data_IF_885948898954
#
_entry.id   IF_885948898954
#
_cell.length_a   1.000
_cell.length_b   1.000
_cell.length_c   1.000
_cell.angle_alpha   90.00
_cell.angle_beta   90.00
_cell.angle_gamma   90.00
#
_symmetry.space_group_name_H-M   'P 1'
#
loop_
_entity.id
_entity.type
_entity.pdbx_description
1 polymer ?
#
# COMPACT_ATOMS: atom_id res chain seq x y z
N UNK A 1 32.41 -6.58 -16.37
CA UNK A 1 31.51 -5.37 -16.18
C UNK A 1 31.83 -6.06 -14.45
N UNK A 2 31.41 -4.99 -13.44
CA UNK A 2 31.11 -5.33 -12.21
C UNK A 2 29.70 -5.77 -11.63
N UNK A 3 30.21 -7.27 -11.31
CA UNK A 3 28.63 -7.76 -10.72
C UNK A 3 28.29 -7.43 -9.65
N UNK A 4 27.15 -7.40 -9.23
CA UNK A 4 26.42 -7.22 -7.67
C UNK A 4 25.52 -7.99 -7.27
N UNK A 5 25.52 -8.82 -6.52
CA UNK A 5 24.91 -9.58 -5.33
C UNK A 5 23.88 -9.00 -4.03
N UNK A 6 22.94 -9.83 -4.22
CA UNK A 6 22.20 -9.24 -3.08
C UNK A 6 21.51 -10.30 -2.24
N UNK A 7 21.52 -10.35 -0.85
CA UNK A 7 20.91 -11.27 -0.08
C UNK A 7 20.30 -10.70 1.17
N UNK A 8 19.16 -11.03 1.68
CA UNK A 8 18.00 -12.17 0.88
C UNK A 8 17.69 -11.78 -0.53
N UNK A 9 16.77 -12.47 -1.23
CA UNK A 9 16.23 -12.33 -2.64
C UNK A 9 15.15 -11.84 -2.10
N UNK A 10 14.61 -12.95 -1.21
CA UNK A 10 13.40 -12.52 -0.88
C UNK A 10 13.46 -11.95 0.80
N UNK A 11 12.41 -11.15 1.68
CA UNK A 11 12.72 -10.98 2.95
C UNK A 11 11.07 -10.51 3.52
N UNK A 12 10.76 -11.52 4.10
CA UNK A 12 9.27 -11.60 4.75
C UNK A 12 9.65 -10.76 6.05
N UNK A 13 9.40 -9.69 6.25
CA UNK A 13 8.92 -9.19 7.63
C UNK A 13 7.89 -8.65 8.52
N UNK A 14 7.84 -8.48 9.81
CA UNK A 14 6.42 -8.15 9.82
C UNK A 14 6.86 -6.54 10.48
N UNK A 15 6.26 -5.60 10.71
CA UNK A 15 6.01 -4.16 11.06
C UNK A 15 6.28 -3.96 12.14
N UNK A 16 6.99 -3.03 11.99
CA UNK A 16 8.19 -2.51 13.41
C UNK A 16 9.37 -3.47 13.75
N UNK A 17 10.05 -4.28 12.73
CA UNK A 17 11.26 -5.07 12.27
C UNK A 17 12.15 -4.07 11.96
N UNK A 18 12.97 -4.81 12.15
CA UNK A 18 14.52 -4.31 11.82
C UNK A 18 15.23 -4.78 10.37
N UNK A 19 15.38 -4.54 9.89
CA UNK A 19 15.81 -5.05 8.30
C UNK A 19 16.74 -4.70 7.92
N UNK A 20 17.95 -5.66 7.27
CA UNK A 20 19.06 -5.29 6.83
C UNK A 20 19.45 -6.41 5.42
N UNK A 21 19.54 -5.36 4.20
CA UNK A 21 19.91 -6.25 3.10
C UNK A 21 21.12 -5.91 2.83
N UNK A 22 21.92 -6.82 2.05
CA UNK A 22 23.47 -7.04 1.78
C UNK A 22 23.28 -7.04 1.06
N UNK A 23 24.52 -6.42 0.04
CA UNK A 23 25.07 -6.37 -1.11
C UNK A 23 26.34 -6.49 -1.24
N UNK A 24 27.10 -7.02 -2.18
CA UNK A 24 28.45 -7.25 -2.88
C UNK A 24 28.50 -7.25 -4.13
N UNK A 25 29.80 -6.35 -4.44
CA UNK A 25 30.27 -6.15 -5.55
C UNK A 25 31.41 -7.23 -5.85
N UNK A 26 32.01 -8.08 -6.87
CA UNK A 26 32.67 -8.89 -7.70
C UNK A 26 33.78 -8.05 -7.57
N UNK A 27 34.33 -6.59 -7.05
CA UNK A 27 35.57 -6.09 -6.75
C UNK A 27 34.83 -4.92 -6.20
N UNK A 28 36.40 -4.34 -5.59
CA UNK A 28 36.59 -3.08 -4.88
C UNK A 28 36.00 -1.99 -5.31
N UNK A 29 34.37 -1.40 -4.76
CA UNK A 29 33.83 0.11 -5.68
C UNK A 29 34.20 1.05 -4.68
N UNK A 30 34.71 0.88 -3.66
CA UNK A 30 34.86 1.76 -1.97
C UNK A 30 33.51 2.29 -1.75
N UNK A 31 33.28 3.65 -2.22
CA UNK A 31 32.00 3.98 -1.48
C UNK A 31 30.88 4.37 -2.27
N UNK A 32 31.08 3.56 -3.80
CA UNK A 32 30.19 4.33 -5.02
C UNK A 32 28.73 3.48 -5.18
N UNK A 33 28.46 3.04 -3.94
CA UNK A 33 27.46 2.20 -4.29
C UNK A 33 25.81 3.22 -3.57
N UNK A 34 24.83 3.18 -4.64
CA UNK A 34 23.25 3.83 -4.26
C UNK A 34 22.47 2.57 -4.31
N UNK A 35 21.48 3.13 -3.41
CA UNK A 35 20.40 2.30 -3.39
C UNK A 35 18.92 2.68 -3.46
N UNK A 36 18.21 1.88 -4.29
CA UNK A 36 17.10 2.28 -5.02
C UNK A 36 15.73 1.50 -3.97
N UNK A 37 13.98 2.32 -3.86
CA UNK A 37 13.10 1.69 -3.81
C UNK A 37 12.63 1.56 -4.89
N UNK A 38 11.77 0.22 -5.58
CA UNK A 38 10.70 0.37 -5.88
C UNK A 38 9.74 -0.29 -5.82
N UNK A 39 8.34 0.34 -5.94
CA UNK A 39 7.36 -0.43 -5.61
C UNK A 39 6.30 -0.99 -6.99
N UNK A 40 5.67 -1.74 -7.08
CA UNK A 40 4.98 -2.10 -8.35
C UNK A 40 4.23 -1.30 -9.31
N UNK A 41 4.48 -1.20 -10.30
CA UNK A 41 3.74 -0.39 -11.29
C UNK A 41 4.81 0.99 -11.61
N UNK A 42 6.07 1.41 -10.26
CA UNK A 42 6.39 2.44 -10.06
C UNK A 42 7.50 2.58 -10.69
N UNK A 43 8.64 4.01 -10.78
CA UNK A 43 9.41 4.17 -11.08
C UNK A 43 10.63 3.95 -10.23
N UNK A 44 11.80 3.01 -9.67
CA UNK A 44 12.19 3.23 -9.18
C UNK A 44 13.20 4.56 -8.25
N UNK A 45 13.41 4.49 -6.80
CA UNK A 45 13.60 6.20 -6.17
C UNK A 45 14.65 6.09 -5.55
N UNK A 46 15.60 6.54 -5.42
CA UNK A 46 16.84 6.49 -4.78
C UNK A 46 16.63 7.18 -3.45
N UNK A 47 17.31 5.90 -3.01
CA UNK A 47 16.90 6.50 -1.03
C UNK A 47 18.25 6.75 -0.45
N UNK A 48 19.43 6.58 -1.45
CA UNK A 48 20.60 6.22 -0.60
C UNK A 48 21.66 6.85 -1.48
N UNK A 49 22.62 7.33 -1.58
CA UNK A 49 24.02 7.48 -2.60
C UNK A 49 25.33 7.26 -1.56
N UNK A 50 26.26 7.16 -2.71
CA UNK A 50 27.70 7.39 -2.08
C UNK A 50 27.54 6.27 -0.52
N UNK A 51 27.03 5.12 -0.66
CA UNK A 51 27.04 3.87 0.82
C UNK A 51 26.26 4.63 1.84
N UNK A 52 26.02 5.82 1.95
CA UNK A 52 25.77 6.21 3.50
C UNK A 52 24.71 7.52 3.66
N UNK A 53 24.79 8.00 2.71
CA UNK A 53 23.63 9.71 2.30
C UNK A 53 22.17 9.70 2.03
N UNK A 54 21.42 10.19 2.92
CA UNK A 54 19.89 9.79 2.21
C UNK A 54 19.90 10.71 1.50
N UNK A 55 19.33 10.69 0.50
CA UNK A 55 18.40 11.70 -0.91
C UNK A 55 17.92 12.17 0.49
N UNK A 56 17.31 13.33 -0.73
CA UNK A 56 16.21 14.59 0.21
C UNK A 56 15.08 13.80 0.30
N UNK A 57 14.02 13.87 1.08
CA UNK A 57 13.12 13.75 1.75
C UNK A 57 12.44 12.33 1.94
N UNK A 58 14.25 11.20 2.40
CA UNK A 58 14.24 10.15 2.47
C UNK A 58 13.88 9.64 4.45
N UNK A 59 12.95 9.34 4.73
CA UNK A 59 12.85 9.27 6.05
C UNK A 59 14.33 8.52 6.96
N UNK A 60 14.21 9.16 8.01
CA UNK A 60 15.77 8.51 8.56
C UNK A 60 15.65 7.72 9.29
N UNK A 61 14.71 6.81 9.35
CA UNK A 61 14.32 5.02 9.43
C UNK A 61 15.51 4.17 8.36
N UNK A 62 15.50 4.76 7.27
CA UNK A 62 16.63 4.01 6.19
C UNK A 62 17.75 4.90 6.45
N UNK A 63 19.39 3.35 6.36
CA UNK A 63 20.35 3.76 6.68
C UNK A 63 21.32 3.32 5.87
N UNK A 64 22.49 2.99 5.27
CA UNK A 64 23.18 2.76 4.62
C UNK A 64 24.63 2.40 5.43
N UNK A 65 25.55 1.45 4.97
CA UNK A 65 26.98 1.38 5.58
C UNK A 65 27.84 0.48 4.38
N UNK A 66 28.59 0.32 5.06
CA UNK A 66 30.05 -0.47 3.89
C UNK A 66 30.95 0.59 3.40
N UNK A 67 31.71 -0.41 2.68
CA UNK A 67 32.69 0.17 1.99
C UNK A 67 33.81 -1.15 1.13
N UNK A 68 34.06 -0.85 -0.18
CA UNK A 68 34.70 -1.70 -0.57
C UNK A 68 33.89 -3.05 -1.59
N UNK A 69 33.68 -4.33 -1.06
CA UNK A 69 32.83 -5.42 -1.73
C UNK A 69 31.37 -5.40 -1.24
N UNK A 70 31.49 -4.97 0.67
CA UNK A 70 30.33 -5.05 1.24
C UNK A 70 29.59 -3.73 1.45
N UNK A 71 28.02 -4.03 1.13
CA UNK A 71 27.29 -3.08 2.04
C UNK A 71 26.21 -3.29 2.42
N UNK A 72 25.34 -2.49 2.69
CA UNK A 72 24.20 -2.71 3.74
C UNK A 72 23.32 -2.07 3.31
N UNK A 73 21.80 -1.67 3.64
CA UNK A 73 20.94 -1.01 3.78
C UNK A 73 19.95 -1.34 5.08
N UNK A 74 19.35 -0.97 5.35
CA UNK A 74 18.84 -0.85 6.88
C UNK A 74 17.52 -0.11 7.25
N UNK A 75 16.61 -0.78 7.46
CA UNK A 75 15.40 0.03 8.29
C UNK A 75 15.10 -0.16 9.61
N UNK A 76 15.02 0.64 10.69
CA UNK A 76 15.12 0.58 11.52
C UNK A 76 13.52 0.05 12.13
N UNK A 77 12.63 0.47 11.33
CA UNK A 77 11.11 0.16 12.14
C UNK A 77 10.48 -0.12 10.88
N UNK A 78 10.08 -0.91 10.38
CA UNK A 78 9.54 -1.48 8.75
C UNK A 78 8.23 -0.60 9.25
N UNK A 79 7.66 -0.10 8.10
CA UNK A 79 6.40 0.65 8.21
C UNK A 79 5.35 0.04 6.71
N UNK A 80 4.51 0.00 6.69
CA UNK A 80 3.45 -0.46 5.35
C UNK A 80 3.94 0.16 4.51
N UNK A 81 4.23 1.25 4.09
CA UNK A 81 5.10 1.90 2.97
C UNK A 81 6.12 2.02 2.32
N UNK A 82 7.06 0.72 3.53
CA UNK A 82 8.21 0.52 2.50
C UNK A 82 8.21 -0.95 1.66
N UNK A 83 7.09 -1.55 1.37
CA UNK A 83 6.82 -2.73 0.70
C UNK A 83 7.29 -2.52 -0.37
N UNK A 84 7.91 -3.13 -1.21
CA UNK A 84 8.38 -3.37 -2.32
C UNK A 84 10.04 -3.96 -2.58
N UNK A 85 10.44 -3.71 -3.85
CA UNK A 85 11.82 -3.77 -4.35
C UNK A 85 13.37 -3.21 -4.04
N UNK A 86 13.97 -3.45 -3.22
CA UNK A 86 15.47 -3.49 -3.18
C UNK A 86 16.62 -3.66 -4.21
N UNK A 87 17.25 -2.33 -4.35
CA UNK A 87 18.39 -2.38 -5.46
C UNK A 87 19.84 -1.60 -5.06
N UNK A 88 20.80 -2.24 -4.67
CA UNK A 88 22.06 -1.85 -4.97
C UNK A 88 22.58 -1.75 -6.33
N UNK A 89 23.37 -0.31 -6.26
CA UNK A 89 23.83 0.03 -8.01
C UNK A 89 25.05 0.77 -7.81
N UNK A 90 26.47 0.24 -8.31
CA UNK A 90 27.45 0.62 -8.03
C UNK A 90 27.63 1.21 -8.89
N UNK A 91 28.31 2.85 -9.05
CA UNK A 91 28.96 3.64 -10.14
C UNK A 91 30.74 3.97 -10.20
N UNK A 92 31.18 2.59 -9.37
CA UNK A 92 32.71 3.28 -9.46
C UNK A 92 32.94 3.05 -10.98
N UNK A 93 32.86 2.28 -11.48
CA UNK A 93 33.44 1.90 -12.92
C UNK A 93 32.10 1.23 -13.70
N UNK A 94 32.43 2.22 -15.06
CA UNK A 94 31.39 2.09 -16.17
C UNK A 94 31.54 0.71 -16.72
N UNK A 95 30.19 -0.18 -17.35
CA UNK A 95 29.01 0.09 -16.98
C UNK A 95 28.33 -0.05 -15.92
N UNK A 96 27.82 0.83 -15.02
CA UNK A 96 27.04 1.06 -13.93
C UNK A 96 25.72 -0.55 -14.07
N UNK A 97 26.01 -1.01 -12.92
CA UNK A 97 25.62 -2.44 -12.63
C UNK A 97 24.53 -2.82 -11.45
N UNK A 98 23.44 -2.92 -11.55
CA UNK A 98 22.41 -3.42 -10.12
C UNK A 98 22.38 -4.79 -9.65
N UNK A 99 22.60 -5.35 -8.55
CA UNK A 99 22.33 -6.51 -7.89
C UNK A 99 20.78 -6.82 -8.46
N UNK A 100 20.66 -7.98 -8.30
CA UNK A 100 19.37 -8.63 -8.92
C UNK A 100 17.60 -8.12 -8.11
N UNK A 101 18.07 -7.74 -7.36
CA UNK A 101 17.31 -7.24 -6.38
C UNK A 101 16.87 -7.78 -4.98
N UNK A 102 16.03 -7.46 -3.82
CA UNK A 102 15.71 -8.22 -2.56
C UNK A 102 13.92 -7.52 -2.69
N UNK A 103 13.28 -8.61 -2.53
CA UNK A 103 12.09 -8.37 -2.56
C UNK A 103 11.33 -7.93 -0.54
N UNK A 104 10.81 -6.95 -0.49
CA UNK A 104 10.69 -6.48 0.69
C UNK A 104 9.19 -6.85 0.87
N UNK A 105 8.57 -7.89 1.85
CA UNK A 105 6.80 -8.63 1.84
C UNK A 105 6.67 -8.07 3.58
N UNK A 106 5.30 -8.25 3.66
CA UNK A 106 4.89 -8.18 5.48
C UNK A 106 4.58 -9.27 5.49
N UNK A 107 5.43 -10.05 6.28
CA UNK A 107 4.69 -11.30 6.95
C UNK A 107 3.76 -11.66 7.61
N UNK A 108 2.84 -12.24 7.54
CA UNK A 108 1.25 -12.66 8.35
C UNK A 108 0.65 -11.56 7.85
N UNK A 109 0.74 -11.14 6.46
CA UNK A 109 -0.26 -10.41 6.25
C UNK A 109 -1.60 -11.00 5.82
N UNK A 110 -2.51 -9.94 6.58
CA UNK A 110 -4.28 -10.19 6.49
C UNK A 110 -5.18 -9.09 5.65
N UNK A 111 -5.54 -9.78 4.23
CA UNK A 111 -6.04 -8.88 3.80
C UNK A 111 -7.20 -8.14 4.22
N UNK A 112 -8.03 -6.91 4.00
CA UNK A 112 -9.70 -6.20 4.49
C UNK A 112 -10.68 -7.48 3.83
N UNK A 113 -11.65 -7.66 4.67
CA UNK A 113 -12.99 -8.03 4.27
C UNK A 113 -13.60 -6.72 4.07
N UNK A 114 -14.34 -6.46 2.55
CA UNK A 114 -15.25 -5.55 2.49
C UNK A 114 -16.95 -5.68 2.10
N UNK A 115 -17.54 -4.82 2.71
CA UNK A 115 -19.22 -5.54 2.89
C UNK A 115 -19.63 -3.96 3.24
N UNK A 116 -20.65 -4.04 2.12
CA UNK A 116 -21.53 -3.08 1.79
C UNK A 116 -22.97 -3.03 2.72
N UNK A 117 -23.59 -1.99 4.00
CA UNK A 117 -24.12 -2.37 4.50
C UNK A 117 -24.73 -0.88 4.25
N UNK A 118 -26.71 -0.79 3.99
CA UNK A 118 -27.46 -0.46 3.85
C UNK A 118 -28.16 0.24 5.17
N UNK A 119 -28.37 1.71 5.67
CA UNK A 119 -29.75 1.73 6.26
C UNK A 119 -30.35 1.34 6.18
N UNK A 120 -31.26 0.93 7.26
CA UNK A 120 -33.08 0.25 7.32
C UNK A 120 -33.48 1.31 7.35
N UNK A 121 -34.72 1.41 5.88
CA UNK A 121 -36.05 2.29 5.80
C UNK A 121 -37.20 1.52 7.13
N UNK A 122 -37.24 2.32 8.15
CA UNK A 122 -38.37 2.08 8.99
C UNK A 122 -39.78 1.85 8.05
N UNK A 123 -40.24 0.92 8.27
CA UNK A 123 -41.72 0.54 7.73
C UNK A 123 -42.60 1.08 7.61
N UNK A 124 -42.80 2.74 7.80
CA UNK A 124 -43.72 3.07 7.48
C UNK A 124 -44.35 3.81 6.03
N UNK A 125 -43.77 3.55 5.00
CA UNK A 125 -44.19 3.81 4.00
C UNK A 125 -43.22 4.81 3.02
N UNK A 126 -42.48 5.28 4.09
CA UNK A 126 -41.99 6.89 3.19
C UNK A 126 -40.34 6.50 3.47
N UNK A 127 -39.72 6.54 2.14
CA UNK A 127 -38.23 6.44 2.00
C UNK A 127 -38.01 7.91 2.79
N UNK A 128 -36.78 7.75 3.38
CA UNK A 128 -36.17 9.06 4.29
C UNK A 128 -35.22 9.87 2.79
N UNK A 129 -35.46 11.19 3.16
CA UNK A 129 -34.80 11.83 1.78
C UNK A 129 -32.83 12.22 1.33
N UNK A 130 -32.69 11.24 2.24
CA UNK A 130 -31.13 10.51 2.09
C UNK A 130 -30.99 8.99 2.36
N UNK A 131 -30.32 8.04 1.82
CA UNK A 131 -29.78 7.18 2.31
C UNK A 131 -28.68 6.76 2.12
N UNK A 132 -28.00 6.07 3.27
CA UNK A 132 -26.59 5.84 3.45
C UNK A 132 -26.20 4.54 3.47
N UNK A 133 -25.31 4.94 2.68
CA UNK A 133 -24.70 3.09 2.43
C UNK A 133 -23.11 3.57 3.66
N UNK A 134 -22.55 1.90 3.86
CA UNK A 134 -22.30 2.11 4.89
C UNK A 134 -20.76 1.10 4.20
N UNK A 135 -19.29 1.44 3.96
CA UNK A 135 -18.83 0.56 3.55
C UNK A 135 -17.66 0.14 4.86
N UNK A 136 -18.12 -1.58 4.94
CA UNK A 136 -16.95 -1.67 5.99
C UNK A 136 -15.74 -2.62 5.54
N UNK A 137 -14.83 -1.84 5.97
CA UNK A 137 -13.40 -2.71 5.62
C UNK A 137 -12.61 -3.05 6.83
N UNK A 138 -12.95 -4.32 7.12
CA UNK A 138 -12.28 -5.15 8.70
C UNK A 138 -11.50 -6.21 7.96
N UNK A 139 -10.52 -6.14 9.36
CA UNK A 139 -9.91 -7.24 10.12
C UNK A 139 -8.45 -6.98 8.54
N UNK A 140 -8.19 -6.19 8.67
CA UNK A 140 -6.79 -5.87 7.61
C UNK A 140 -5.25 -5.25 8.82
N UNK A 141 -4.21 -6.23 8.14
CA UNK A 141 -3.03 -5.63 9.02
C UNK A 141 -2.89 -4.29 8.63
N UNK A 142 -2.70 -3.12 9.43
CA UNK A 142 -2.22 -1.99 9.64
C UNK A 142 -1.80 -1.13 8.34
N UNK A 143 -2.19 -0.34 7.61
CA UNK A 143 -1.43 0.45 6.39
C UNK A 143 -2.09 1.09 5.56
N UNK A 144 -1.39 1.42 4.31
CA UNK A 144 -2.06 2.85 3.98
C UNK A 144 -3.03 2.13 2.64
N UNK A 145 -4.70 2.58 2.82
CA UNK A 145 -5.81 1.52 2.57
C UNK A 145 -6.57 2.63 1.96
N UNK A 146 -7.08 2.75 0.52
CA UNK A 146 -7.57 3.79 -0.31
C UNK A 146 -9.10 3.32 -0.53
N UNK A 147 -10.32 3.89 -0.08
CA UNK A 147 -11.41 3.87 -0.77
C UNK A 147 -12.39 4.90 -1.97
N UNK A 148 -12.83 3.83 -2.75
CA UNK A 148 -13.61 4.74 -3.61
C UNK A 148 -14.75 3.86 -3.57
N UNK A 149 -15.74 5.11 -4.01
CA UNK A 149 -17.07 4.92 -4.32
C UNK A 149 -17.33 4.77 -5.64
N UNK A 150 -18.33 4.06 -6.43
CA UNK A 150 -18.60 3.86 -7.94
C UNK A 150 -20.09 3.99 -7.87
N UNK A 151 -20.56 4.36 -8.62
CA UNK A 151 -21.42 4.88 -9.81
C UNK A 151 -21.69 3.95 -11.10
N UNK A 152 -22.43 2.73 -10.79
CA UNK A 152 -22.47 2.17 -12.26
C UNK A 152 -21.04 2.27 -12.92
N UNK A 153 -20.03 2.06 -12.54
CA UNK A 153 -18.63 1.85 -12.79
C UNK A 153 -17.94 3.77 -12.99
N UNK A 154 -18.61 4.07 -12.78
CA UNK A 154 -18.24 5.51 -12.52
C UNK A 154 -17.62 6.18 -11.00
N UNK A 155 -16.17 6.50 -11.20
CA UNK A 155 -15.86 6.78 -9.77
C UNK A 155 -16.86 8.80 -9.20
N UNK A 156 -17.35 8.41 -8.04
CA UNK A 156 -17.93 9.59 -7.83
C UNK A 156 -17.37 10.32 -6.70
N UNK A 157 -18.03 11.43 -6.53
CA UNK A 157 -17.20 13.09 -5.91
C UNK A 157 -17.07 12.24 -4.24
N UNK A 158 -15.50 12.57 -4.18
CA UNK A 158 -14.71 12.32 -2.83
C UNK A 158 -16.06 13.31 -1.62
N UNK A 159 -16.62 14.56 -1.74
CA UNK A 159 -16.96 15.20 -1.02
C UNK A 159 -18.52 14.56 -0.19
N UNK A 160 -19.02 13.36 -1.20
CA UNK A 160 -20.03 12.65 -0.94
C UNK A 160 -20.30 11.50 0.29
N UNK A 161 -18.88 11.59 0.82
CA UNK A 161 -18.08 10.43 1.67
C UNK A 161 -17.39 10.75 2.59
N UNK A 162 -17.58 10.01 4.03
CA UNK A 162 -16.55 10.21 4.94
C UNK A 162 -15.38 9.03 5.44
N UNK A 163 -14.76 8.87 5.67
CA UNK A 163 -14.19 7.56 5.53
C UNK A 163 -13.42 7.71 7.42
N UNK A 164 -13.31 6.70 8.21
CA UNK A 164 -13.26 6.75 9.69
C UNK A 164 -11.82 5.26 10.16
N UNK A 165 -11.23 5.27 10.31
CA UNK A 165 -10.33 4.32 10.64
C UNK A 165 -10.09 3.78 12.12
N UNK A 166 -10.23 2.74 12.58
CA UNK A 166 -10.12 2.32 14.35
C UNK A 166 -9.39 1.01 13.66
N UNK A 167 -8.63 0.99 14.76
CA UNK A 167 -7.49 -0.38 15.70
C UNK A 167 -7.55 -1.10 16.14
N UNK A 168 -8.06 -2.15 16.05
CA UNK A 168 -8.21 -3.09 16.83
C UNK A 168 -7.54 -4.01 17.29
N UNK A 169 -6.51 -4.44 18.39
CA UNK A 169 -5.14 -5.13 18.30
C UNK A 169 -4.09 -4.89 17.23
N UNK A 170 -3.69 -6.00 16.93
CA UNK A 170 -2.75 -5.91 15.61
C UNK A 170 -3.85 -5.87 14.06
N UNK A 171 -4.98 -5.72 13.99
CA UNK A 171 -6.01 -5.63 12.69
C UNK A 171 -6.69 -3.97 13.12
N UNK A 172 -6.64 -3.78 11.64
CA UNK A 172 -7.52 -2.70 11.64
C UNK A 172 -8.85 -2.60 10.67
N UNK A 173 -9.86 -1.45 10.80
CA UNK A 173 -10.84 -1.14 10.22
C UNK A 173 -11.19 -0.17 9.88
N UNK A 174 -11.65 0.41 8.75
CA UNK A 174 -12.19 1.45 8.17
C UNK A 174 -13.66 1.52 7.65
N UNK A 175 -13.98 2.69 8.22
CA UNK A 175 -15.51 2.16 7.33
C UNK A 175 -15.28 3.60 6.97
N UNK A 176 -16.20 3.57 5.34
CA UNK A 176 -16.53 4.99 4.74
C UNK A 176 -18.54 4.90 4.52
N UNK A 177 -18.74 6.10 4.37
CA UNK A 177 -20.08 6.31 4.80
C UNK A 177 -20.29 7.09 3.46
N UNK A 178 -21.59 6.81 2.86
CA UNK A 178 -21.90 7.37 1.56
C UNK A 178 -23.42 7.44 1.68
N UNK A 179 -23.51 9.21 1.74
CA UNK A 179 -24.87 9.57 1.48
C UNK A 179 -25.29 9.84 0.12
N UNK A 180 -26.45 9.29 -0.30
CA UNK A 180 -27.24 9.39 -1.32
C UNK A 180 -28.74 10.24 -1.35
N UNK A 181 -28.86 10.81 -2.50
CA UNK A 181 -30.18 11.26 -2.16
C UNK A 181 -31.50 10.40 -2.60
N UNK A 182 -32.43 10.42 -2.50
CA UNK A 182 -33.83 9.17 -2.43
C UNK A 182 -33.50 9.32 -4.19
N UNK A 183 -33.57 10.63 -4.94
CA UNK A 183 -33.29 9.88 -6.25
C UNK A 183 -32.80 9.32 -6.90
N UNK A 184 -31.02 9.25 -6.16
CA UNK A 184 -30.19 8.17 -6.76
C UNK A 184 -30.57 6.95 -6.41
N UNK A 185 -30.98 6.80 -5.11
CA UNK A 185 -31.01 5.34 -4.61
C UNK A 185 -32.52 4.89 -5.99
N UNK A 186 -33.12 5.41 -6.06
CA UNK A 186 -34.79 5.08 -6.65
C UNK A 186 -34.03 4.90 -8.25
N UNK A 187 -32.99 5.55 -8.39
CA UNK A 187 -32.89 5.21 -9.68
C UNK A 187 -32.27 3.56 -10.60
N UNK A 188 -32.16 2.93 -9.45
CA UNK A 188 -31.76 1.71 -9.88
C UNK A 188 -30.06 1.24 -10.25
N UNK A 189 -29.40 2.01 -9.77
CA UNK A 189 -27.94 2.11 -10.08
C UNK A 189 -26.81 0.98 -9.08
N UNK A 190 -25.87 0.48 -9.71
CA UNK A 190 -25.42 0.52 -8.50
C UNK A 190 -24.18 0.77 -8.13
N UNK A 191 -24.31 0.75 -6.68
CA UNK A 191 -22.83 1.28 -5.98
C UNK A 191 -22.08 0.35 -5.53
N UNK A 192 -20.51 0.65 -6.18
CA UNK A 192 -19.69 0.10 -5.44
C UNK A 192 -18.45 0.61 -4.41
N UNK A 193 -18.41 -0.43 -3.21
CA UNK A 193 -16.77 0.05 -2.38
C UNK A 193 -15.87 -0.42 -3.32
N UNK A 194 -14.83 0.18 -3.61
CA UNK A 194 -13.56 -0.34 -4.08
C UNK A 194 -12.38 -0.08 -3.37
N UNK A 195 -11.85 -1.03 -2.52
CA UNK A 195 -11.27 -0.82 -1.75
C UNK A 195 -9.37 -1.33 -2.50
N UNK A 196 -8.48 -0.55 -2.32
CA UNK A 196 -7.17 -0.62 -2.66
C UNK A 196 -6.36 -0.64 -1.78
N UNK A 197 -5.07 -1.75 -1.35
CA UNK A 197 -4.67 -2.11 -0.07
C UNK A 197 -3.68 -2.82 -0.85
N UNK A 198 -2.05 -2.49 -0.80
CA UNK A 198 -1.02 -3.48 -0.71
C UNK A 198 -1.25 -3.68 -2.41
N UNK A 199 -1.84 -2.85 -3.06
CA UNK A 199 -1.31 -3.15 -4.84
C UNK A 199 -2.67 -4.31 -5.48
N UNK A 200 -3.31 -4.42 -3.87
CA UNK A 200 -4.53 -5.44 -4.67
C UNK A 200 -5.93 -4.40 -4.35
N UNK A 201 -6.73 -5.30 -5.33
CA UNK A 201 -7.72 -4.47 -4.97
C UNK A 201 -9.33 -5.37 -4.62
N UNK A 202 -9.99 -4.65 -3.41
CA UNK A 202 -11.30 -5.70 -3.40
C UNK A 202 -12.16 -4.91 -2.96
N UNK A 203 -13.48 -5.39 -3.42
CA UNK A 203 -14.87 -4.68 -4.03
C UNK A 203 -16.08 -5.37 -3.46
N UNK A 204 -16.89 -4.67 -2.85
CA UNK A 204 -18.10 -5.32 -2.73
C UNK A 204 -19.45 -3.78 -3.68
N UNK A 205 -20.39 -4.67 -3.77
CA UNK A 205 -21.38 -4.02 -4.73
C UNK A 205 -22.90 -4.03 -4.32
N UNK A 206 -23.61 -3.03 -3.82
CA UNK A 206 -25.00 -3.16 -3.81
C UNK A 206 -25.83 -2.10 -4.89
N UNK A 207 -26.96 -2.60 -5.29
CA UNK A 207 -28.33 -1.31 -5.63
C UNK A 207 -29.19 -2.22 -4.83
N UNK A 208 -30.77 -1.14 -4.92
CA UNK A 208 -31.74 -1.13 -4.42
C UNK A 208 -32.64 -2.54 -5.00
N UNK A 209 -32.47 -2.87 -3.65
CA UNK A 209 -33.68 -4.26 -4.10
C UNK A 209 -35.26 -3.96 -5.01
N UNK A 210 -35.09 -4.96 -5.85
CA UNK A 210 -36.35 -5.04 -6.65
C UNK A 210 -37.56 -5.14 -5.51
N UNK A 211 -38.40 -4.38 -5.62
CA UNK A 211 -40.05 -4.67 -5.03
C UNK A 211 -40.20 -6.23 -5.45
N UNK A 212 -39.79 -7.09 -4.22
CA UNK A 212 -41.08 -8.38 -4.19
C UNK A 212 -42.70 -8.18 -5.05
N UNK A 213 -42.89 -8.33 -6.33
CA UNK A 213 -44.44 -7.83 -6.36
C UNK A 213 -45.48 -9.14 -5.95
#
# INVERSE_FOLDING_TARGET
DIQMTQSPSSLPASLGDRVTINCQASQDISNYLNWYQQKPGKAPKLLIYYTNKLADGVPSRFSGSGSGRDSSFTISSLESEDIGSYYCQQYYNYPWTFGPGTKLEIKDFTPPTVKILQSSSDGGGHFPPTIQLLCLVSGYTPGTIQITWLEDGQVMDVDLSTASTTQEGELASTQSELTLSQKHWLSDRTYTCQVTYQGHTFEDSTKKCADSN
#
